data_IF_047388097984
#
_entry.id   IF_047388097984
#
_cell.length_a   1.000
_cell.length_b   1.000
_cell.length_c   1.000
_cell.angle_alpha   90.00
_cell.angle_beta   90.00
_cell.angle_gamma   90.00
#
_symmetry.space_group_name_H-M   'P 1'
#
loop_
_entity.id
_entity.type
_entity.pdbx_description
1 polymer ?
#
# COMPACT_ATOMS: atom_id res chain seq x y z
N UNK A 1 62.41 -46.72 -6.23
CA UNK A 1 61.43 -47.36 -5.59
C UNK A 1 60.64 -46.27 -4.94
N UNK A 2 59.03 -46.68 -5.55
CA UNK A 2 57.97 -45.29 -6.03
C UNK A 2 57.35 -44.62 -4.15
N UNK A 3 57.57 -43.13 -3.92
CA UNK A 3 56.74 -42.48 -4.10
C UNK A 3 55.20 -42.57 -3.66
N UNK A 4 55.18 -40.99 -2.84
CA UNK A 4 54.33 -40.57 -1.20
C UNK A 4 52.87 -40.69 -1.97
N UNK A 5 52.11 -41.41 -1.06
CA UNK A 5 50.66 -40.90 -1.24
C UNK A 5 50.12 -39.96 -0.25
N UNK A 6 49.94 -38.86 -0.25
CA UNK A 6 49.41 -38.46 0.95
C UNK A 6 47.83 -37.69 0.73
N UNK A 7 47.24 -38.29 1.16
CA UNK A 7 45.08 -38.20 1.18
C UNK A 7 45.06 -36.71 1.17
N UNK A 8 44.25 -36.31 0.37
CA UNK A 8 43.66 -34.82 0.62
C UNK A 8 42.35 -35.05 0.90
N UNK A 9 41.94 -35.03 1.81
CA UNK A 9 40.45 -34.45 2.06
C UNK A 9 39.71 -33.31 1.44
N UNK A 10 38.82 -33.68 0.56
CA UNK A 10 38.24 -32.68 -0.10
C UNK A 10 37.05 -32.20 0.65
N UNK A 11 37.02 -31.32 1.08
CA UNK A 11 35.63 -31.32 2.11
C UNK A 11 34.61 -30.22 0.70
N UNK A 12 33.32 -30.81 0.66
CA UNK A 12 32.33 -30.20 -0.10
C UNK A 12 31.58 -29.52 0.74
N UNK A 13 31.52 -28.12 0.57
CA UNK A 13 30.69 -26.71 0.42
C UNK A 13 29.50 -27.30 0.15
N UNK A 14 28.21 -27.38 0.60
CA UNK A 14 27.33 -26.96 -0.47
C UNK A 14 26.92 -25.48 -0.81
N UNK A 15 27.03 -24.90 -1.61
CA UNK A 15 26.72 -24.33 -1.98
C UNK A 15 25.26 -23.71 -1.96
N UNK A 16 24.27 -22.85 -1.05
CA UNK A 16 22.79 -22.36 -1.08
C UNK A 16 22.70 -21.74 -1.94
N UNK A 17 22.45 -22.49 -2.67
CA UNK A 17 21.15 -22.04 -3.97
C UNK A 17 20.39 -20.54 -3.08
N UNK A 18 20.61 -19.58 -2.49
CA UNK A 18 19.28 -18.68 -2.38
C UNK A 18 18.39 -17.85 -4.11
N UNK A 19 17.35 -18.61 -3.53
CA UNK A 19 16.70 -18.37 -4.63
C UNK A 19 15.98 -16.90 -4.93
N UNK A 20 16.84 -16.51 -5.93
CA UNK A 20 16.54 -15.25 -6.49
C UNK A 20 15.38 -15.46 -7.09
N UNK A 21 14.53 -14.67 -5.86
CA UNK A 21 13.11 -14.06 -6.57
C UNK A 21 13.16 -12.93 -7.97
N UNK A 22 12.22 -13.19 -9.06
CA UNK A 22 12.24 -12.83 -10.15
C UNK A 22 11.90 -11.24 -9.21
N UNK A 23 12.78 -10.24 -10.21
CA UNK A 23 12.57 -8.58 -9.72
C UNK A 23 11.29 -8.63 -10.49
N UNK A 24 10.18 -8.10 -9.51
CA UNK A 24 8.82 -7.31 -10.03
C UNK A 24 8.95 -6.61 -11.35
N UNK A 25 8.29 -6.64 -12.33
CA UNK A 25 9.01 -5.58 -13.13
C UNK A 25 8.22 -4.31 -12.45
N UNK A 26 8.42 -3.48 -12.80
CA UNK A 26 8.12 -1.89 -12.54
C UNK A 26 6.62 -1.44 -13.08
N UNK A 27 5.98 -1.36 -12.04
CA UNK A 27 4.32 -1.23 -12.56
C UNK A 27 4.04 0.66 -11.82
N UNK A 28 3.40 0.96 -12.92
CA UNK A 28 2.43 2.29 -13.10
C UNK A 28 1.11 2.18 -12.32
N UNK A 29 0.60 2.33 -11.13
CA UNK A 29 -0.66 2.20 -11.03
C UNK A 29 -1.29 3.29 -10.39
N UNK A 30 -2.78 3.75 -11.20
CA UNK A 30 -3.79 4.92 -10.75
C UNK A 30 -4.76 4.62 -10.08
N UNK A 31 -5.58 5.31 -9.13
CA UNK A 31 -6.66 5.24 -8.87
C UNK A 31 -7.22 6.71 -8.11
N UNK A 32 -8.71 6.50 -8.38
CA UNK A 32 -9.40 7.39 -7.77
C UNK A 32 -10.64 6.96 -6.73
N UNK A 33 -10.97 7.76 -5.98
CA UNK A 33 -11.84 7.11 -4.68
C UNK A 33 -12.88 8.09 -4.41
N UNK A 34 -13.98 7.83 -3.70
CA UNK A 34 -14.66 8.95 -2.93
C UNK A 34 -14.93 8.28 -1.43
N UNK A 35 -14.43 9.36 -0.80
CA UNK A 35 -14.76 9.40 0.86
C UNK A 35 -15.98 9.77 1.72
N UNK A 36 -17.02 9.49 2.52
CA UNK A 36 -17.66 9.75 3.46
C UNK A 36 -16.86 10.15 4.53
N UNK A 37 -16.87 11.28 4.99
CA UNK A 37 -16.07 12.04 6.08
C UNK A 37 -16.57 10.94 7.41
N UNK A 38 -15.80 10.69 8.70
CA UNK A 38 -16.51 9.86 9.62
C UNK A 38 -16.96 10.95 10.59
N UNK A 39 -16.28 11.50 10.74
CA UNK A 39 -16.35 13.08 11.97
C UNK A 39 -15.62 14.37 11.14
N UNK A 40 -16.06 14.98 12.38
CA UNK A 40 -16.04 16.69 11.75
C UNK A 40 -14.12 16.64 11.86
N UNK A 41 -13.73 17.51 10.83
CA UNK A 41 -12.56 17.68 10.69
C UNK A 41 -12.33 19.48 10.13
N UNK A 42 -12.32 20.37 11.14
CA UNK A 42 -12.57 22.12 10.79
C UNK A 42 -13.45 21.93 10.13
N UNK A 43 -13.51 22.48 8.94
CA UNK A 43 -14.73 22.93 8.03
C UNK A 43 -15.04 21.76 7.10
N UNK A 44 -14.70 20.68 7.27
CA UNK A 44 -15.00 19.28 6.88
C UNK A 44 -16.08 18.85 7.42
N UNK A 45 -17.61 19.14 7.19
CA UNK A 45 -18.55 18.07 8.40
C UNK A 45 -18.16 16.37 8.10
N UNK A 46 -18.85 15.94 9.17
CA UNK A 46 -19.52 14.54 9.07
C UNK A 46 -19.91 14.25 8.26
N UNK A 47 -19.70 13.51 7.51
CA UNK A 47 -20.88 12.73 6.08
C UNK A 47 -20.25 13.56 4.87
N UNK A 48 -19.71 14.58 4.69
CA UNK A 48 -19.01 14.99 3.59
C UNK A 48 -18.18 14.37 2.42
N UNK A 49 -18.74 14.37 1.42
CA UNK A 49 -17.76 13.81 -0.14
C UNK A 49 -16.44 14.19 0.01
N UNK A 50 -15.52 13.88 0.49
CA UNK A 50 -13.92 13.74 -0.60
C UNK A 50 -13.43 13.12 -1.44
N UNK A 51 -12.85 13.63 -2.37
CA UNK A 51 -12.31 12.78 -3.47
C UNK A 51 -10.57 12.68 -3.23
N UNK A 52 -10.34 11.38 -3.67
CA UNK A 52 -8.73 10.78 -3.59
C UNK A 52 -8.72 10.48 -4.76
N UNK A 53 -7.31 10.54 -4.85
CA UNK A 53 -6.61 10.23 -5.89
C UNK A 53 -4.59 9.57 -5.68
N UNK A 54 -4.41 8.42 -6.09
CA UNK A 54 -3.18 7.71 -5.78
C UNK A 54 -3.21 7.63 -7.58
N UNK A 55 -1.37 7.96 -7.34
CA UNK A 55 -0.58 7.34 -8.52
C UNK A 55 0.73 7.02 -8.35
N UNK A 56 1.48 5.98 -8.53
CA UNK A 56 2.57 5.29 -8.21
C UNK A 56 3.29 4.20 -8.99
N UNK A 57 4.61 4.24 -8.62
CA UNK A 57 5.36 3.33 -9.36
C UNK A 57 5.57 2.39 -8.22
N UNK A 58 5.85 0.91 -8.73
CA UNK A 58 6.18 0.18 -7.72
C UNK A 58 7.78 -0.23 -8.16
N UNK A 59 8.27 -0.47 -7.12
CA UNK A 59 9.94 -0.74 -7.93
C UNK A 59 10.21 -2.57 -7.40
N UNK A 60 11.10 -2.10 -6.01
CA UNK A 60 10.77 -3.54 -5.68
C UNK A 60 10.19 -4.72 -4.58
N UNK A 61 9.84 -5.48 -4.62
CA UNK A 61 8.86 -6.06 -3.64
C UNK A 61 9.96 -6.74 -2.72
N UNK A 62 9.27 -6.94 -1.63
CA UNK A 62 9.98 -7.51 -0.03
C UNK A 62 9.10 -8.47 0.64
N UNK A 63 9.42 -9.65 0.46
CA UNK A 63 8.17 -10.61 1.21
C UNK A 63 8.47 -10.71 2.60
N UNK A 64 7.53 -10.30 3.44
CA UNK A 64 7.81 -10.55 5.10
C UNK A 64 7.29 -11.75 5.51
N UNK A 65 7.22 -12.23 6.49
CA UNK A 65 7.12 -13.60 7.30
C UNK A 65 5.62 -13.34 8.04
N UNK A 66 5.15 -12.25 7.60
CA UNK A 66 3.72 -11.63 7.99
C UNK A 66 2.63 -12.51 7.02
N UNK A 67 3.18 -12.96 5.72
CA UNK A 67 2.40 -12.94 4.24
C UNK A 67 1.85 -11.84 3.78
N UNK A 68 2.93 -10.74 4.09
CA UNK A 68 2.74 -9.71 3.38
C UNK A 68 3.70 -9.34 2.08
N UNK A 69 3.17 -8.79 1.28
CA UNK A 69 4.77 -8.55 0.54
C UNK A 69 3.99 -7.37 0.16
N UNK A 70 5.28 -6.47 0.56
CA UNK A 70 5.77 -5.18 0.68
C UNK A 70 6.08 -4.41 -0.75
N UNK A 71 5.45 -3.85 -1.72
CA UNK A 71 5.86 -3.11 -2.99
C UNK A 71 6.32 -1.89 -2.56
N UNK A 72 7.78 -1.54 -2.49
CA UNK A 72 8.39 -0.20 -2.53
C UNK A 72 8.23 0.41 -3.74
N UNK A 73 7.70 1.67 -3.22
CA UNK A 73 6.69 2.72 -4.42
C UNK A 73 7.50 4.11 -4.09
N UNK A 74 7.05 4.43 -5.57
CA UNK A 74 6.96 5.97 -5.72
C UNK A 74 6.22 6.56 -6.00
N UNK A 75 5.38 7.44 -5.53
CA UNK A 75 4.04 8.17 -5.69
C UNK A 75 3.40 9.31 -5.01
N UNK A 76 2.36 9.73 -5.44
CA UNK A 76 1.61 10.64 -4.28
C UNK A 76 0.34 9.79 -4.09
N UNK A 77 -0.69 10.01 -2.62
CA UNK A 77 -1.56 10.33 -2.69
C UNK A 77 -2.29 11.89 -2.23
N UNK A 78 -3.73 11.87 -2.79
CA UNK A 78 -4.39 13.41 -2.45
C UNK A 78 -5.67 13.09 -2.24
N UNK A 79 -6.10 13.72 -1.07
CA UNK A 79 -7.82 14.27 -0.58
C UNK A 79 -7.83 15.46 -0.61
N UNK A 80 -8.80 15.46 -1.72
CA UNK A 80 -9.67 16.97 -1.78
C UNK A 80 -11.50 17.30 -1.40
N UNK A 81 -11.31 17.96 -0.38
CA UNK A 81 -13.23 18.57 -0.03
C UNK A 81 -13.41 19.36 -0.92
N UNK A 82 -14.93 19.17 -1.14
CA UNK A 82 -15.78 19.92 -1.79
C UNK A 82 -15.49 21.56 -1.61
N UNK A 83 -14.89 21.58 -0.44
CA UNK A 83 -14.31 23.56 -0.20
C UNK A 83 -13.55 23.69 -0.64
N UNK A 84 -12.42 22.62 -1.40
CA UNK A 84 -11.69 23.09 -1.99
C UNK A 84 -10.07 23.22 -1.48
N UNK A 85 -10.03 23.16 0.26
CA UNK A 85 -9.07 22.34 1.06
C UNK A 85 -8.68 20.89 0.83
N UNK A 86 -7.17 20.62 1.18
CA UNK A 86 -6.67 19.71 0.76
C UNK A 86 -5.58 19.09 1.40
N UNK A 87 -5.39 17.69 1.51
CA UNK A 87 -4.41 17.24 2.09
C UNK A 87 -3.70 15.74 1.04
N UNK A 88 -2.37 16.10 1.11
CA UNK A 88 -1.46 14.64 0.20
C UNK A 88 -0.01 14.77 1.01
N UNK A 89 -0.11 13.38 0.51
CA UNK A 89 1.52 12.90 0.84
C UNK A 89 2.42 11.79 -0.33
N UNK A 90 3.13 11.38 0.27
CA UNK A 90 4.36 10.76 -0.48
C UNK A 90 4.38 9.02 -0.30
N UNK A 91 3.60 8.52 -1.86
CA UNK A 91 3.53 6.55 -1.03
C UNK A 91 4.93 6.35 -1.45
N UNK A 92 4.96 5.73 0.16
CA UNK A 92 6.77 5.18 -0.30
C UNK A 92 6.50 3.42 -0.21
N UNK A 93 5.01 3.29 0.02
CA UNK A 93 5.25 1.64 0.28
C UNK A 93 3.51 1.29 0.10
N UNK A 94 3.35 -0.05 -0.57
CA UNK A 94 2.06 -0.24 -1.01
C UNK A 94 2.11 -2.28 -0.54
N UNK A 95 1.49 -2.46 0.40
CA UNK A 95 1.66 -3.62 1.13
C UNK A 95 -0.14 -4.81 0.51
N UNK A 96 0.30 -5.66 -0.06
CA UNK A 96 -0.64 -6.59 -0.42
C UNK A 96 -0.40 -7.99 0.28
N UNK A 97 -1.65 -8.15 0.97
CA UNK A 97 -1.56 -9.41 2.24
C UNK A 97 -2.67 -10.19 1.58
N UNK A 98 -2.08 -11.50 1.68
CA UNK A 98 -3.16 -12.38 1.33
C UNK A 98 -3.01 -13.46 2.14
N UNK A 99 -4.46 -13.82 2.84
CA UNK A 99 -4.80 -14.65 3.96
C UNK A 99 -6.05 -15.40 4.10
N UNK A 100 -6.05 -17.05 4.16
CA UNK A 100 -6.99 -17.73 3.89
C UNK A 100 -7.91 -17.41 5.17
N UNK A 101 -7.02 -16.74 6.26
CA UNK A 101 -7.94 -16.93 7.77
C UNK A 101 -8.89 -15.14 7.93
N UNK A 102 -8.40 -14.40 7.44
CA UNK A 102 -9.29 -13.07 8.05
C UNK A 102 -10.00 -12.08 6.94
N UNK A 103 -8.58 -11.70 5.98
CA UNK A 103 -9.13 -10.94 4.83
C UNK A 103 -7.61 -10.59 4.31
N UNK A 104 -8.08 -10.62 2.96
CA UNK A 104 -7.00 -9.96 1.76
C UNK A 104 -7.07 -8.21 1.86
N UNK A 105 -6.13 -7.72 1.86
CA UNK A 105 -5.96 -6.26 1.76
C UNK A 105 -4.64 -5.77 1.00
N UNK A 106 -5.00 -4.59 0.44
CA UNK A 106 -3.96 -3.71 0.01
C UNK A 106 -4.01 -2.50 0.92
N UNK A 107 -3.45 -2.25 1.03
CA UNK A 107 -2.73 -0.71 2.17
C UNK A 107 -1.73 -0.13 1.34
N UNK A 108 -1.46 1.17 1.51
CA UNK A 108 -1.21 2.35 0.78
C UNK A 108 -0.56 2.92 2.01
N UNK A 109 0.39 3.40 1.82
CA UNK A 109 1.59 4.38 2.96
C UNK A 109 2.32 5.45 2.62
N UNK A 110 1.70 6.71 2.70
CA UNK A 110 1.86 8.09 2.40
C UNK A 110 2.20 8.91 3.86
N UNK A 111 3.39 8.78 3.52
CA UNK A 111 4.39 9.38 4.46
C UNK A 111 4.79 11.68 3.82
N UNK A 112 5.67 12.09 4.58
CA UNK A 112 5.12 13.45 4.00
C UNK A 112 4.05 14.25 3.87
N UNK A 113 3.27 14.43 4.73
CA UNK A 113 1.83 14.55 5.01
C UNK A 113 1.47 16.23 5.06
N UNK A 114 0.88 16.93 4.00
CA UNK A 114 0.84 18.44 4.11
C UNK A 114 -0.34 19.05 3.65
N UNK A 115 -0.91 20.02 3.85
CA UNK A 115 -2.03 20.62 3.23
C UNK A 115 -2.92 21.40 3.88
N UNK A 116 -4.17 21.79 3.51
CA UNK A 116 -5.09 22.56 4.41
C UNK A 116 -6.38 22.51 4.65
N UNK A 117 -6.65 20.60 4.25
CA UNK A 117 -7.85 20.21 4.83
C UNK A 117 -8.53 20.51 5.70
N UNK A 118 -9.94 20.70 5.77
CA UNK A 118 -10.60 21.42 6.71
C UNK A 118 -10.14 23.02 7.60
N UNK A 119 -9.09 23.68 6.82
CA UNK A 119 -8.24 24.57 7.56
C UNK A 119 -7.27 24.02 8.20
N UNK A 120 -6.90 22.83 8.70
CA UNK A 120 -6.10 22.23 9.81
C UNK A 120 -4.90 22.38 8.47
N UNK A 121 -3.90 22.38 9.18
CA UNK A 121 -2.35 22.38 8.33
C UNK A 121 -1.46 21.77 8.69
N UNK A 122 -1.13 21.33 10.19
CA UNK A 122 -0.39 20.38 10.95
C UNK A 122 -0.40 19.21 11.08
N UNK A 123 -0.17 18.41 9.73
CA UNK A 123 -0.30 16.88 9.13
C UNK A 123 0.62 16.01 10.13
N UNK A 124 0.20 14.98 10.85
CA UNK A 124 1.44 13.79 11.01
C UNK A 124 1.32 12.25 10.37
N UNK A 125 2.72 12.33 10.33
CA UNK A 125 2.22 10.77 9.24
C UNK A 125 2.14 9.27 9.97
N UNK A 126 1.51 8.59 9.41
CA UNK A 126 1.44 8.25 8.01
C UNK A 126 -0.73 8.97 7.56
N UNK A 127 -0.49 9.37 6.49
CA UNK A 127 -1.76 8.72 5.34
C UNK A 127 -1.94 7.72 4.73
N UNK A 128 -3.19 6.88 5.46
CA UNK A 128 -3.34 5.66 4.81
C UNK A 128 -4.69 5.39 4.32
N UNK A 129 -4.54 4.78 2.90
CA UNK A 129 -5.91 4.12 2.56
C UNK A 129 -5.74 2.59 2.55
N UNK A 130 -6.45 1.63 3.04
CA UNK A 130 -6.73 0.78 3.01
C UNK A 130 -7.81 -0.12 2.42
N UNK A 131 -7.83 -1.22 1.26
CA UNK A 131 -9.18 -2.10 0.95
C UNK A 131 -8.94 -3.26 1.29
N UNK A 132 -9.91 -3.57 1.85
CA UNK A 132 -10.32 -5.25 2.62
C UNK A 132 -11.17 -5.92 1.51
N UNK A 133 -10.73 -7.17 1.31
CA UNK A 133 -11.53 -8.18 0.55
C UNK A 133 -12.03 -9.38 1.38
N UNK A 134 -12.50 -10.41 1.01
CA UNK A 134 -12.79 -11.37 1.36
C UNK A 134 -11.84 -12.36 1.53
N UNK A 135 -11.36 -13.17 2.74
CA UNK A 135 -10.29 -14.02 2.55
C UNK A 135 -10.04 -14.85 0.90
N UNK A 136 -8.88 -15.22 0.55
CA UNK A 136 -8.18 -15.64 -0.47
C UNK A 136 -9.71 -15.07 -1.71
N UNK A 137 -9.63 -13.87 -1.72
CA UNK A 137 -9.88 -13.17 -3.03
C UNK A 137 -9.08 -12.69 -4.36
N UNK A 138 -7.83 -12.69 -3.35
CA UNK A 138 -7.01 -12.22 -4.40
C UNK A 138 -5.54 -13.44 -5.20
N UNK A 139 -5.83 -14.14 -5.92
CA UNK A 139 -5.06 -14.94 -6.82
C UNK A 139 -3.78 -14.87 -6.19
N UNK A 140 -2.79 -13.82 -6.21
CA UNK A 140 -1.34 -13.50 -5.99
C UNK A 140 -1.35 -12.37 -4.82
N UNK A 141 -0.20 -12.45 -4.17
CA UNK A 141 0.21 -11.70 -3.09
C UNK A 141 1.01 -10.18 -4.09
N UNK A 142 1.09 -10.10 -5.25
CA UNK A 142 1.11 -9.14 -6.08
C UNK A 142 0.04 -8.03 -6.35
N UNK A 143 0.51 -7.08 -6.68
CA UNK A 143 -0.86 -5.71 -6.86
C UNK A 143 -1.40 -6.18 -7.83
N UNK A 144 -2.73 -6.04 -7.33
CA UNK A 144 -4.18 -6.01 -8.28
C UNK A 144 -3.62 -5.19 -9.84
N UNK A 145 -4.07 -6.24 -11.23
CA UNK A 145 -3.51 -5.01 -12.42
C UNK A 145 -4.77 -4.59 -12.77
N UNK A 146 -5.84 -5.10 -12.55
CA UNK A 146 -7.17 -5.43 -13.59
C UNK A 146 -7.91 -4.26 -12.73
N UNK A 147 -9.38 -3.52 -13.02
CA UNK A 147 -9.94 -3.32 -12.52
C UNK A 147 -11.06 -4.12 -11.51
N UNK A 148 -11.53 -5.70 -11.74
CA UNK A 148 -11.96 -6.55 -11.67
C UNK A 148 -11.25 -7.28 -9.80
N UNK A 149 -10.00 -7.05 -10.01
CA UNK A 149 -8.87 -7.71 -9.04
C UNK A 149 -9.08 -6.51 -7.84
N UNK A 150 -9.32 -5.56 -8.49
CA UNK A 150 -9.41 -3.59 -7.85
C UNK A 150 -11.14 -3.97 -7.23
N UNK A 151 -12.36 -4.43 -7.81
CA UNK A 151 -13.67 -4.12 -7.14
C UNK A 151 -12.94 -5.40 -6.42
N UNK A 152 -12.63 -6.77 -6.41
CA UNK A 152 -12.86 -7.56 -5.32
C UNK A 152 -12.76 -7.23 -3.62
N UNK A 153 -11.62 -5.91 -3.61
CA UNK A 153 -11.07 -5.73 -2.35
C UNK A 153 -12.38 -4.52 -1.91
N UNK A 154 -13.49 -4.39 -2.28
CA UNK A 154 -15.07 -4.13 -1.65
C UNK A 154 -15.67 -4.53 -0.32
N UNK A 155 -15.10 -5.38 0.55
CA UNK A 155 -15.53 -5.37 1.47
C UNK A 155 -15.85 -4.19 2.79
N UNK A 156 -14.59 -3.59 2.63
CA UNK A 156 -14.07 -2.81 3.57
C UNK A 156 -13.07 -1.91 3.12
N UNK A 157 -13.80 -0.64 2.72
CA UNK A 157 -12.36 0.48 2.34
C UNK A 157 -12.70 1.57 3.24
N UNK A 158 -11.54 1.71 3.41
CA UNK A 158 -11.00 3.26 4.68
C UNK A 158 -9.71 3.99 4.02
N UNK A 159 -9.82 5.20 4.65
CA UNK A 159 -8.92 6.16 4.87
C UNK A 159 -8.44 6.72 6.00
N UNK A 160 -7.62 7.27 6.54
CA UNK A 160 -7.23 7.62 7.50
C UNK A 160 -6.09 8.82 7.87
N UNK A 161 -6.03 9.77 8.30
CA UNK A 161 -4.52 10.83 8.54
C UNK A 161 -4.65 11.22 9.60
N UNK A 162 -3.08 11.19 10.39
CA UNK A 162 -3.09 11.36 11.76
C UNK A 162 -3.30 13.03 12.13
N UNK A 163 -3.60 13.61 12.73
CA UNK A 163 -3.68 15.32 13.24
C UNK A 163 -2.84 15.24 14.36
N UNK A 164 -2.57 17.00 14.41
CA UNK A 164 -1.20 16.99 15.08
C UNK A 164 -1.64 17.31 16.86
N UNK A 165 -3.01 17.37 16.92
CA UNK A 165 -3.21 18.20 18.23
C UNK A 165 -4.01 16.93 19.41
N UNK A 166 -4.13 15.60 19.26
CA UNK A 166 -4.78 14.62 19.95
C UNK A 166 -4.57 13.22 19.90
N UNK A 167 -3.81 13.12 19.07
CA UNK A 167 -3.50 11.44 18.50
C UNK A 167 -4.88 10.96 18.22
N UNK A 168 -5.97 11.87 17.53
CA UNK A 168 -6.47 11.74 16.34
C UNK A 168 -7.01 11.44 15.42
N UNK A 169 -7.11 10.19 14.98
CA UNK A 169 -7.29 10.09 13.54
C UNK A 169 -8.40 10.69 12.72
N UNK A 170 -8.03 11.67 11.69
CA UNK A 170 -9.32 11.69 10.23
C UNK A 170 -9.00 10.78 9.87
N UNK A 171 -10.63 10.24 9.53
CA UNK A 171 -10.60 8.89 8.86
C UNK A 171 -12.16 9.34 7.98
N UNK A 172 -12.64 8.46 6.96
CA UNK A 172 -13.60 8.08 6.18
C UNK A 172 -13.92 7.00 5.62
N UNK A 173 -15.05 6.12 4.98
CA UNK A 173 -15.30 5.18 4.46
C UNK A 173 -15.20 5.84 2.75
N UNK A 174 -14.13 4.60 2.43
CA UNK A 174 -14.43 4.90 0.85
C UNK A 174 -15.54 3.93 -0.05
N UNK A 175 -16.51 4.92 -0.45
CA UNK A 175 -17.51 4.01 -1.02
C UNK A 175 -17.47 3.81 -2.48
N UNK A 176 -16.73 4.34 -3.26
CA UNK A 176 -16.36 3.97 -4.28
C UNK A 176 -14.88 3.96 -4.58
N UNK A 177 -14.13 2.91 -5.51
CA UNK A 177 -12.71 2.59 -5.90
C UNK A 177 -12.81 2.45 -7.26
N UNK A 178 -11.96 3.03 -8.26
CA UNK A 178 -11.66 2.81 -9.57
C UNK A 178 -10.02 3.03 -9.38
N UNK A 179 -9.42 1.66 -9.68
CA UNK A 179 -7.99 1.58 -9.61
C UNK A 179 -7.45 0.26 -10.82
N UNK A 180 -6.34 0.89 -11.80
CA UNK A 180 -5.82 0.12 -12.28
C UNK A 180 -4.31 0.14 -12.61
N UNK A 181 -3.83 -0.81 -12.92
CA UNK A 181 -2.33 -1.07 -12.82
C UNK A 181 -1.78 -1.62 -14.14
N UNK A 182 -0.55 -0.90 -14.84
CA UNK A 182 -0.08 -1.45 -16.11
C UNK A 182 1.69 -1.56 -16.03
N UNK A 183 2.06 -2.85 -16.62
CA UNK A 183 3.40 -2.67 -16.70
C UNK A 183 3.99 -1.61 -17.30
N UNK A 184 5.43 -1.74 -16.54
CA UNK A 184 6.27 -0.72 -18.02
C UNK A 184 7.59 -1.08 -18.64
#
# INVERSE_FOLDING_TARGET
MRLALLLALAVTIPATTGAVTPASAATHCTATFDIRANHDHGTVATGSMLRGAIDFRSAESVWSENKTLSHLSEGTMAITAEDGSSVDGKISVVHVVRTPEIADYVSFDAGHVHGDLGGITAYEDPMLVTLYGPPATLDSPELPLSEADWNSLNKRMVFQVHTPDTMRTFSGVIEEWRGSCRAE
#
